data_IF_218342719172
#
_entry.id   IF_218342719172
#
_cell.length_a   1.000
_cell.length_b   1.000
_cell.length_c   1.000
_cell.angle_alpha   90.00
_cell.angle_beta   90.00
_cell.angle_gamma   90.00
#
_symmetry.space_group_name_H-M   'P 1'
#
loop_
_entity.id
_entity.type
_entity.pdbx_description
1 polymer ?
#
# COMPACT_ATOMS: atom_id res chain seq x y z
N UNK A 1 16.39 18.68 -22.67
CA UNK A 1 15.36 18.14 -22.24
C UNK A 1 14.66 18.50 -21.27
N UNK A 2 13.61 19.20 -21.42
CA UNK A 2 12.26 20.04 -20.89
C UNK A 2 12.38 19.27 -20.08
N UNK A 3 12.16 18.79 -18.71
CA UNK A 3 11.48 18.37 -17.42
C UNK A 3 10.11 18.68 -17.61
N UNK A 4 9.10 18.56 -18.32
CA UNK A 4 7.79 19.24 -18.21
C UNK A 4 7.23 18.70 -16.81
N UNK A 5 7.07 19.66 -15.85
CA UNK A 5 6.14 19.26 -14.35
C UNK A 5 4.76 18.81 -14.72
N UNK A 6 4.97 17.53 -15.24
CA UNK A 6 3.74 16.70 -15.66
C UNK A 6 2.59 16.95 -14.39
N UNK A 7 1.86 17.10 -14.10
CA UNK A 7 0.75 17.43 -13.03
C UNK A 7 0.71 16.12 -12.53
N UNK A 8 0.62 16.04 -11.44
CA UNK A 8 0.18 14.70 -10.84
C UNK A 8 -0.68 14.12 -11.27
N UNK A 9 -0.68 12.74 -12.26
CA UNK A 9 -1.22 11.89 -12.98
C UNK A 9 -2.52 11.66 -12.27
N UNK A 10 -3.43 12.74 -12.05
CA UNK A 10 -4.85 13.03 -10.83
C UNK A 10 -5.51 11.17 -11.86
N UNK A 11 -5.39 10.68 -12.91
CA UNK A 11 -5.95 9.74 -13.32
C UNK A 11 -5.49 8.55 -12.92
N UNK A 12 -4.47 8.25 -12.90
CA UNK A 12 -3.26 7.24 -11.77
C UNK A 12 -3.74 7.45 -10.12
N UNK A 13 -4.02 8.37 -9.92
CA UNK A 13 -4.25 8.58 -8.23
C UNK A 13 -5.90 7.99 -8.20
N UNK A 14 -6.47 8.19 -9.09
CA UNK A 14 -7.97 7.81 -9.34
C UNK A 14 -8.29 6.17 -9.21
N UNK A 15 -7.66 5.94 -10.26
CA UNK A 15 -7.44 4.05 -10.32
C UNK A 15 -6.42 3.59 -9.44
N UNK A 16 -5.67 4.55 -8.38
CA UNK A 16 -5.28 3.35 -7.73
C UNK A 16 -5.89 3.30 -6.04
N UNK A 17 -6.59 4.42 -5.93
CA UNK A 17 -7.88 4.70 -5.18
C UNK A 17 -9.26 3.54 -5.27
N UNK A 18 -9.89 3.34 -6.55
CA UNK A 18 -10.44 2.49 -7.10
C UNK A 18 -10.30 1.33 -6.87
N UNK A 19 -9.08 0.78 -7.09
CA UNK A 19 -8.10 -0.67 -6.80
C UNK A 19 -8.26 -0.89 -5.79
N UNK A 20 -8.09 0.01 -4.55
CA UNK A 20 -7.48 0.26 -3.33
C UNK A 20 -9.36 0.02 -2.53
N UNK A 21 -10.29 0.00 -3.32
CA UNK A 21 -11.13 0.22 -2.70
C UNK A 21 -11.75 -0.60 -3.01
N UNK A 22 -11.48 -1.48 -4.33
CA UNK A 22 -12.07 -3.14 -4.33
C UNK A 22 -11.15 -4.34 -3.58
N UNK A 23 -10.08 -3.97 -3.88
CA UNK A 23 -8.82 -4.76 -2.81
C UNK A 23 -9.91 -4.91 -1.26
N UNK A 24 -10.01 -3.84 -0.60
CA UNK A 24 -10.59 -3.81 1.04
C UNK A 24 -11.92 -4.47 0.51
N UNK A 25 -13.04 -4.11 -0.18
CA UNK A 25 -14.07 -5.10 -0.35
C UNK A 25 -13.63 -6.43 -0.65
N UNK A 26 -12.49 -7.28 -1.25
CA UNK A 26 -12.11 -8.57 -1.85
C UNK A 26 -11.66 -8.67 -0.07
N UNK A 27 -10.67 -8.44 0.56
CA UNK A 27 -10.62 -8.74 1.80
C UNK A 27 -11.68 -9.25 3.10
N UNK A 28 -12.81 -8.25 3.01
CA UNK A 28 -13.88 -7.79 3.71
C UNK A 28 -14.87 -9.23 3.68
N UNK A 29 -14.80 -10.00 2.52
CA UNK A 29 -15.85 -10.52 1.26
C UNK A 29 -14.76 -12.28 2.40
N UNK A 30 -13.46 -12.54 2.02
CA UNK A 30 -13.15 -13.63 2.81
C UNK A 30 -13.06 -13.66 3.82
N UNK A 31 -12.66 -12.70 4.60
CA UNK A 31 -12.62 -12.78 6.06
C UNK A 31 -13.86 -12.50 7.10
N UNK A 32 -14.87 -12.52 6.46
CA UNK A 32 -16.14 -12.59 7.24
C UNK A 32 -16.46 -13.77 7.80
N UNK A 33 -16.09 -15.00 6.96
CA UNK A 33 -16.69 -15.60 7.35
C UNK A 33 -15.64 -16.57 8.33
N UNK A 34 -15.15 -15.89 8.87
CA UNK A 34 -13.74 -16.34 9.34
C UNK A 34 -13.98 -15.61 11.03
N UNK A 35 -14.74 -14.29 10.77
CA UNK A 35 -14.52 -13.38 12.43
C UNK A 35 -15.97 -13.83 12.81
N UNK A 36 -16.57 -14.75 12.01
CA UNK A 36 -18.19 -14.84 12.64
C UNK A 36 -18.00 -16.33 13.70
N UNK A 37 -16.62 -17.03 13.15
CA UNK A 37 -16.52 -17.91 14.06
C UNK A 37 -16.31 -18.29 14.85
N UNK A 38 -15.41 -17.15 15.69
CA UNK A 38 -14.06 -17.49 16.23
C UNK A 38 -14.05 -16.35 17.41
N UNK A 39 -14.56 -14.96 17.47
CA UNK A 39 -14.47 -13.67 18.12
C UNK A 39 -16.04 -12.85 18.29
N UNK A 40 -17.07 -13.14 17.89
CA UNK A 40 -17.84 -12.72 18.17
C UNK A 40 -18.18 -11.07 18.27
N UNK A 41 -17.14 -10.34 17.15
CA UNK A 41 -17.16 -9.21 17.12
C UNK A 41 -16.78 -8.59 15.88
N UNK A 42 -17.65 -8.64 14.36
CA UNK A 42 -17.35 -8.55 12.90
C UNK A 42 -16.64 -7.05 12.81
N UNK A 43 -16.30 -6.30 13.36
CA UNK A 43 -15.36 -5.65 13.02
C UNK A 43 -14.17 -5.46 13.08
N UNK A 44 -13.38 -6.61 13.99
CA UNK A 44 -11.63 -6.62 13.76
C UNK A 44 -11.08 -6.62 12.64
N UNK A 45 -11.41 -7.56 11.61
CA UNK A 45 -10.89 -7.41 10.29
C UNK A 45 -11.00 -6.34 9.68
N UNK A 46 -12.15 -5.63 10.02
CA UNK A 46 -12.54 -4.38 9.04
C UNK A 46 -11.65 -3.23 9.94
N UNK A 47 -11.74 -2.89 10.91
CA UNK A 47 -10.70 -2.43 11.40
C UNK A 47 -9.23 -2.27 11.17
N UNK A 48 -8.99 -3.75 11.22
CA UNK A 48 -7.28 -3.75 10.76
C UNK A 48 -7.13 -3.29 9.62
N UNK A 49 -7.92 -3.85 8.54
CA UNK A 49 -7.42 -3.56 6.93
C UNK A 49 -7.90 -1.77 6.55
N UNK A 50 -9.32 -1.09 7.24
CA UNK A 50 -8.71 0.57 7.34
C UNK A 50 -7.46 0.98 7.79
N UNK A 51 -7.29 0.28 9.20
CA UNK A 51 -5.63 1.03 9.69
C UNK A 51 -4.51 1.20 8.76
N UNK A 52 -4.50 0.10 7.90
CA UNK A 52 -3.47 -0.30 7.24
C UNK A 52 -3.72 0.58 5.81
N UNK A 53 -5.12 0.48 5.43
CA UNK A 53 -5.08 1.47 4.06
C UNK A 53 -4.54 2.90 4.57
N UNK A 54 -5.22 3.28 5.74
CA UNK A 54 -4.98 4.26 6.26
C UNK A 54 -2.97 4.74 6.38
N UNK A 55 -2.45 4.18 7.18
CA UNK A 55 -1.34 4.04 6.63
C UNK A 55 -0.64 4.04 5.09
N UNK A 56 -1.23 2.63 4.51
CA UNK A 56 -0.68 3.11 3.01
C UNK A 56 -0.69 4.38 2.12
N UNK A 57 -2.06 5.31 2.87
CA UNK A 57 -2.46 6.60 2.06
C UNK A 57 -1.01 7.74 2.56
N UNK A 58 -0.74 7.26 3.86
CA UNK A 58 -0.26 7.95 4.53
C UNK A 58 1.23 7.82 3.75
N UNK A 59 2.06 7.16 3.83
CA UNK A 59 3.18 6.54 3.14
C UNK A 59 2.92 6.51 1.74
N UNK A 60 1.83 6.97 0.99
CA UNK A 60 1.93 7.11 -0.08
C UNK A 60 2.02 8.62 -0.42
N UNK A 61 1.61 9.64 0.25
CA UNK A 61 1.62 10.91 0.48
C UNK A 61 3.17 11.39 0.54
N UNK A 62 3.53 10.48 1.86
CA UNK A 62 5.18 10.51 1.76
C UNK A 62 6.18 10.22 1.02
N UNK A 63 5.47 9.29 0.09
CA UNK A 63 6.15 8.61 -1.02
C UNK A 63 6.77 9.63 -2.55
N UNK A 64 5.31 10.42 -2.66
CA UNK A 64 4.96 11.25 -3.52
C UNK A 64 6.14 12.70 -3.31
N UNK A 65 6.28 13.00 -1.98
CA UNK A 65 6.99 13.94 -1.35
C UNK A 65 8.84 13.73 -1.41
N UNK A 66 8.58 12.40 -1.57
CA UNK A 66 10.11 12.38 -1.74
C UNK A 66 10.92 12.08 -3.18
N UNK A 67 11.83 13.15 -3.40
CA UNK A 67 12.37 13.30 -4.65
C UNK A 67 13.14 12.08 -4.82
N UNK A 68 12.74 11.57 -6.53
CA UNK A 68 13.34 10.35 -7.05
C UNK A 68 14.36 9.89 -6.84
N UNK A 69 15.71 10.77 -6.79
CA UNK A 69 16.99 10.75 -6.94
C UNK A 69 17.59 10.27 -5.05
N UNK A 70 16.51 10.32 -4.10
CA UNK A 70 16.71 9.92 -3.23
C UNK A 70 16.67 7.96 -3.24
N UNK A 71 15.40 7.77 -3.71
CA UNK A 71 15.04 6.48 -4.55
C UNK A 71 16.02 5.57 -5.05
N UNK A 72 16.74 6.16 -5.90
CA UNK A 72 17.73 5.69 -6.90
C UNK A 72 19.11 5.10 -5.99
N UNK A 73 19.43 6.42 -5.06
CA UNK A 73 20.48 5.82 -4.12
C UNK A 73 20.29 4.77 -3.15
N UNK A 74 18.77 4.86 -2.86
CA UNK A 74 18.25 3.34 -1.43
C UNK A 74 17.93 2.22 -2.48
N UNK A 75 17.85 2.26 -4.04
CA UNK A 75 17.85 0.94 -4.52
C UNK A 75 18.73 -0.26 -4.33
N UNK A 76 19.96 0.23 -4.29
CA UNK A 76 21.30 -0.73 -3.97
C UNK A 76 21.11 -1.36 -2.64
N UNK A 77 20.82 -0.04 -1.24
CA UNK A 77 20.97 -1.29 -0.26
C UNK A 77 19.55 -2.00 -0.48
N UNK A 78 18.48 -1.59 -0.73
CA UNK A 78 17.22 -2.17 -1.12
C UNK A 78 17.33 -3.65 -1.30
N UNK A 79 18.05 -4.02 -2.65
CA UNK A 79 18.07 -4.89 -3.57
C UNK A 79 18.91 -6.12 -2.50
N UNK A 80 19.75 -5.89 -1.92
CA UNK A 80 20.51 -6.46 -1.29
C UNK A 80 20.17 -7.00 0.35
N UNK A 81 19.40 -6.27 0.77
CA UNK A 81 18.28 -6.69 2.20
C UNK A 81 17.35 -7.55 1.07
N UNK A 82 16.77 -7.10 0.40
CA UNK A 82 15.42 -8.48 -0.42
C UNK A 82 16.35 -9.45 -0.75
N UNK A 83 17.44 -9.49 -1.31
CA UNK A 83 18.24 -11.14 -1.25
C UNK A 83 18.78 -11.31 0.19
N UNK A 84 19.15 -10.79 1.29
CA UNK A 84 19.20 -10.99 2.76
C UNK A 84 17.85 -12.19 2.89
N UNK A 85 16.98 -11.23 3.01
CA UNK A 85 15.50 -11.71 3.43
C UNK A 85 15.21 -13.10 2.67
N UNK A 86 15.56 -13.43 1.41
CA UNK A 86 15.27 -14.12 0.30
C UNK A 86 16.08 -15.55 1.08
N UNK A 87 17.05 -15.35 1.28
CA UNK A 87 18.20 -16.67 1.82
C UNK A 87 17.22 -16.97 3.85
N UNK A 88 17.35 -16.04 4.53
CA UNK A 88 16.47 -16.27 5.20
C UNK A 88 15.15 -16.95 5.55
N UNK A 89 14.59 -17.13 4.33
CA UNK A 89 12.86 -17.51 4.29
C UNK A 89 13.21 -19.30 4.10
#
# INVERSE_FOLDING_TARGET
>A
MTIEKKSPDLLLFIVVIILLSIGICMVFSSSYVMAYKWYGDSYFFLKKQLLYAIIGLVIFFLATSIDYHYYKKLALPILILSIIVLIMV
#
